data_IF_918322658462
#
_entry.id   IF_918322658462
#
_cell.length_a   1.000
_cell.length_b   1.000
_cell.length_c   1.000
_cell.angle_alpha   90.00
_cell.angle_beta   90.00
_cell.angle_gamma   90.00
#
_symmetry.space_group_name_H-M   'P 1'
#
loop_
_entity.id
_entity.type
_entity.pdbx_description
1 polymer ?
#
# COMPACT_ATOMS: atom_id res chain seq x y z
N UNK A 1 31.64 8.40 -16.82
CA UNK A 1 31.41 8.63 -15.65
C UNK A 1 30.99 6.43 -14.29
N UNK A 2 31.21 6.06 -13.77
CA UNK A 2 30.91 4.67 -13.30
C UNK A 2 28.99 4.88 -13.13
N UNK A 3 28.63 3.70 -13.04
CA UNK A 3 27.43 3.49 -13.05
C UNK A 3 26.53 2.68 -12.31
N UNK A 4 25.59 3.01 -11.37
CA UNK A 4 25.32 1.82 -10.23
C UNK A 4 24.80 0.79 -10.70
N UNK A 5 23.83 0.89 -12.00
CA UNK A 5 23.62 -0.68 -12.60
C UNK A 5 23.55 -0.75 -14.12
N UNK A 6 23.04 -1.64 -14.46
CA UNK A 6 23.10 -1.59 -15.39
C UNK A 6 21.27 -1.54 -16.10
N UNK A 7 21.04 -2.46 -15.09
CA UNK A 7 19.27 -2.82 -15.01
C UNK A 7 19.20 -3.17 -13.74
N UNK A 8 17.61 -3.18 -13.68
CA UNK A 8 17.07 -2.73 -12.19
C UNK A 8 15.80 -3.52 -11.93
N UNK A 9 15.35 -3.79 -11.07
CA UNK A 9 13.73 -4.26 -10.89
C UNK A 9 13.64 -3.15 -9.79
N UNK A 10 12.77 -2.77 -9.83
CA UNK A 10 11.71 -2.19 -8.60
C UNK A 10 10.10 -2.61 -8.31
N UNK A 11 10.36 -2.16 -6.66
CA UNK A 11 9.01 -2.46 -6.56
C UNK A 11 9.03 -1.73 -4.99
N UNK A 12 7.73 -1.44 -4.37
CA UNK A 12 7.53 -0.59 -3.61
C UNK A 12 6.02 -1.11 -2.80
N UNK A 13 5.41 -0.79 -1.17
CA UNK A 13 4.49 -0.81 -0.46
C UNK A 13 3.97 -2.50 -0.62
N UNK A 14 4.71 -3.04 -0.19
CA UNK A 14 4.44 -4.62 0.32
C UNK A 14 3.27 -4.98 1.24
N UNK A 15 3.33 -3.94 2.70
CA UNK A 15 2.47 -4.35 3.69
C UNK A 15 2.71 -5.46 3.97
N UNK A 16 3.64 -6.35 4.46
CA UNK A 16 3.52 -7.57 5.18
C UNK A 16 2.74 -7.05 6.65
N UNK A 17 1.75 -7.98 6.93
CA UNK A 17 0.74 -7.65 7.89
C UNK A 17 -0.47 -6.86 7.96
N UNK A 18 -0.27 -6.38 6.93
CA UNK A 18 -1.80 -5.60 6.67
C UNK A 18 -3.04 -6.97 6.43
N UNK A 19 -3.86 -5.90 7.07
CA UNK A 19 -5.71 -6.97 6.98
C UNK A 19 -5.26 -7.76 8.47
N UNK A 20 -4.77 -7.26 9.60
CA UNK A 20 -4.95 -8.01 11.02
C UNK A 20 -3.97 -9.16 10.85
N UNK A 21 -2.53 -8.52 9.93
CA UNK A 21 -1.35 -9.81 9.80
C UNK A 21 -2.02 -11.05 9.31
N UNK A 22 -3.00 -10.99 7.93
CA UNK A 22 -4.04 -11.87 7.36
C UNK A 22 -2.65 -13.14 6.73
N UNK A 23 -3.62 -14.00 6.92
CA UNK A 23 -2.37 -15.09 6.43
C UNK A 23 -2.29 -15.10 4.89
N UNK A 24 -3.28 -14.72 4.75
CA UNK A 24 -3.66 -14.64 2.74
C UNK A 24 -2.99 -13.74 2.59
N UNK A 25 -3.18 -12.31 2.98
CA UNK A 25 -2.55 -11.08 2.52
C UNK A 25 -0.77 -11.55 2.37
N UNK A 26 -0.40 -11.86 3.40
CA UNK A 26 1.23 -12.13 3.78
C UNK A 26 1.55 -13.43 2.61
N UNK A 27 0.94 -14.79 2.52
CA UNK A 27 1.42 -15.06 1.14
C UNK A 27 0.93 -14.45 0.33
N UNK A 28 0.26 -13.31 -0.31
CA UNK A 28 -0.28 -12.92 -1.67
C UNK A 28 1.57 -11.89 -1.72
N UNK A 29 2.33 -11.35 -0.40
CA UNK A 29 3.14 -10.73 -0.46
C UNK A 29 4.46 -11.79 -1.16
N UNK A 30 4.86 -12.79 -0.13
CA UNK A 30 5.78 -13.75 -0.68
C UNK A 30 5.75 -14.31 -1.79
N UNK A 31 4.46 -14.28 -2.68
CA UNK A 31 3.60 -15.34 -4.04
C UNK A 31 4.44 -14.15 -5.11
N UNK A 32 4.08 -12.92 -4.45
CA UNK A 32 4.34 -11.16 -5.35
C UNK A 32 5.70 -11.47 -5.48
N UNK A 33 6.71 -11.59 -4.49
CA UNK A 33 8.10 -11.81 -4.73
C UNK A 33 8.81 -13.12 -5.49
N UNK A 34 7.89 -14.29 -5.41
CA UNK A 34 8.92 -14.87 -5.75
C UNK A 34 8.11 -15.01 -7.52
N UNK A 35 7.03 -14.10 -7.90
CA UNK A 35 6.88 -13.92 -9.53
C UNK A 35 7.70 -12.86 -10.01
N UNK A 36 8.46 -11.79 -8.89
CA UNK A 36 8.96 -10.87 -9.20
C UNK A 36 10.65 -11.38 -9.95
N UNK A 37 11.05 -12.48 -8.97
CA UNK A 37 12.03 -12.98 -8.83
C UNK A 37 12.36 -13.64 -10.50
N UNK A 38 11.44 -14.39 -10.29
CA UNK A 38 11.20 -15.06 -11.71
C UNK A 38 11.24 -14.28 -13.45
N UNK A 39 10.34 -13.22 -13.29
CA UNK A 39 10.86 -11.72 -14.18
C UNK A 39 11.97 -11.42 -13.80
N UNK A 40 12.75 -10.87 -13.05
CA UNK A 40 13.89 -10.84 -13.56
C UNK A 40 15.24 -11.80 -13.66
N UNK A 41 14.45 -12.42 -13.33
CA UNK A 41 15.47 -13.39 -13.80
C UNK A 41 15.55 -14.09 -15.24
N UNK A 42 14.69 -13.75 -15.94
CA UNK A 42 14.19 -14.28 -17.55
C UNK A 42 14.62 -13.06 -18.01
N UNK A 43 15.16 -11.50 -17.06
CA UNK A 43 15.82 -10.22 -17.95
C UNK A 43 17.27 -10.49 -17.53
N UNK A 44 17.56 -11.22 -16.93
CA UNK A 44 19.00 -11.46 -16.16
C UNK A 44 18.91 -10.02 -15.34
N UNK A 45 18.28 -9.79 -14.82
CA UNK A 45 18.42 -8.56 -13.62
C UNK A 45 19.07 -9.34 -12.55
N UNK A 46 20.36 -8.56 -12.03
CA UNK A 46 20.95 -8.87 -10.48
C UNK A 46 20.38 -7.89 -9.79
N UNK A 47 20.25 -6.97 -9.79
CA UNK A 47 19.56 -5.52 -9.28
C UNK A 47 18.17 -5.13 -8.60
N UNK A 48 17.99 -5.12 -7.42
CA UNK A 48 16.63 -5.10 -6.77
C UNK A 48 16.65 -3.66 -5.82
N UNK A 49 15.40 -2.80 -6.03
CA UNK A 49 15.35 -1.81 -5.37
C UNK A 49 13.49 -1.48 -4.59
N UNK A 50 13.70 -1.46 -3.50
CA UNK A 50 12.58 -1.59 -3.01
C UNK A 50 12.34 -0.03 -2.22
N UNK A 51 11.41 0.21 -2.24
CA UNK A 51 10.94 2.07 -2.12
C UNK A 51 10.53 2.15 -0.92
N UNK A 52 10.59 1.20 -0.01
CA UNK A 52 9.66 1.88 1.02
C UNK A 52 8.34 0.63 1.55
N UNK A 53 8.16 1.09 3.08
CA UNK A 53 6.58 0.33 3.30
C UNK A 53 6.48 -1.50 3.39
N UNK A 54 7.47 -1.71 4.13
CA UNK A 54 7.88 -3.33 4.10
C UNK A 54 6.68 -4.30 4.76
N UNK A 55 6.78 -3.43 5.93
CA UNK A 55 5.55 -4.04 6.94
C UNK A 55 4.64 -2.89 6.99
N UNK A 56 3.10 -3.12 7.63
CA UNK A 56 2.19 -2.29 7.59
C UNK A 56 2.07 -1.30 9.20
N UNK A 57 2.16 -2.54 10.20
CA UNK A 57 2.05 -2.21 11.33
C UNK A 57 3.60 -1.77 12.20
N UNK A 58 3.17 -0.25 12.31
CA UNK A 58 4.50 0.30 12.88
C UNK A 58 4.76 0.05 14.24
N UNK A 59 4.26 -0.77 15.27
CA UNK A 59 4.71 -0.68 16.90
C UNK A 59 4.92 -2.09 17.34
N UNK A 60 4.43 -3.08 16.61
CA UNK A 60 4.37 -4.29 16.56
C UNK A 60 4.40 -5.31 15.22
N UNK A 61 5.48 -6.22 15.47
CA UNK A 61 5.26 -7.19 14.17
C UNK A 61 5.00 -8.76 14.53
N UNK A 62 3.44 -9.37 13.97
CA UNK A 62 3.23 -10.81 14.15
C UNK A 62 4.35 -11.40 14.34
N UNK A 63 4.30 -12.44 14.83
CA UNK A 63 5.41 -13.63 14.88
C UNK A 63 5.12 -14.19 13.89
N UNK A 64 3.87 -14.58 12.64
CA UNK A 64 3.54 -15.27 11.70
C UNK A 64 4.09 -14.32 10.52
N UNK A 65 3.58 -13.04 10.43
CA UNK A 65 4.55 -11.95 9.80
C UNK A 65 5.71 -11.72 9.65
N UNK A 66 6.21 -12.02 10.74
CA UNK A 66 7.83 -11.96 11.16
C UNK A 66 8.48 -13.38 10.34
N UNK A 67 7.84 -14.46 9.96
CA UNK A 67 8.50 -15.57 9.38
C UNK A 67 8.75 -15.04 7.61
N UNK A 68 7.16 -14.92 7.50
CA UNK A 68 7.14 -14.24 5.95
C UNK A 68 7.74 -13.04 5.90
N UNK A 69 8.23 -12.17 6.44
CA UNK A 69 9.40 -11.43 6.38
C UNK A 69 10.66 -12.26 5.79
N UNK A 70 11.11 -13.16 7.17
CA UNK A 70 12.49 -13.41 6.92
C UNK A 70 12.59 -14.54 5.34
N UNK A 71 11.26 -15.21 5.41
CA UNK A 71 11.19 -15.77 4.03
C UNK A 71 11.43 -15.17 2.53
N UNK A 72 10.94 -14.12 2.86
CA UNK A 72 11.04 -13.26 2.16
C UNK A 72 12.53 -12.57 1.55
N UNK A 73 13.15 -12.15 2.68
CA UNK A 73 14.76 -11.44 2.86
C UNK A 73 15.42 -12.91 2.32
N UNK A 74 15.43 -13.65 2.25
CA UNK A 74 16.15 -14.65 1.93
C UNK A 74 15.55 -15.26 0.81
N UNK A 75 14.81 -14.82 0.11
CA UNK A 75 14.70 -14.76 -1.60
C UNK A 75 15.17 -14.00 -2.44
N UNK A 76 15.27 -12.93 -1.74
CA UNK A 76 15.53 -11.33 -2.37
C UNK A 76 17.22 -11.90 -2.26
N UNK A 77 17.73 -12.35 -1.02
CA UNK A 77 18.83 -12.38 -0.59
C UNK A 77 19.86 -13.34 -1.91
N UNK A 78 18.97 -14.51 -2.01
CA UNK A 78 19.92 -15.50 -2.38
C UNK A 78 19.31 -15.47 -4.07
N UNK A 79 18.75 -14.51 -4.41
CA UNK A 79 18.42 -14.46 -5.60
C UNK A 79 19.15 -12.89 -6.50
N UNK A 80 19.66 -12.11 -5.98
CA UNK A 80 20.06 -11.13 -6.26
C UNK A 80 21.56 -10.15 -5.68
N UNK A 81 22.22 -10.09 -6.56
CA UNK A 81 23.89 -9.98 -6.14
C UNK A 81 23.98 -8.65 -5.23
N UNK A 82 22.63 -7.61 -5.68
CA UNK A 82 22.45 -6.23 -4.54
C UNK A 82 21.36 -6.24 -4.38
N UNK A 83 20.10 -5.83 -3.50
CA UNK A 83 19.27 -5.55 -2.74
C UNK A 83 19.37 -3.96 -2.28
N UNK A 84 18.55 -2.91 -2.71
CA UNK A 84 18.76 -1.71 -2.36
C UNK A 84 17.73 -1.58 -1.29
N UNK A 85 17.03 -1.57 0.15
CA UNK A 85 16.04 -1.35 0.66
C UNK A 85 15.89 0.27 1.41
N UNK A 86 15.21 0.96 1.22
CA UNK A 86 14.64 2.35 1.63
C UNK A 86 13.74 2.17 2.87
N UNK A 87 13.60 3.00 3.60
CA UNK A 87 12.79 2.67 4.89
C UNK A 87 11.60 3.82 4.57
N UNK A 88 10.45 3.00 4.40
CA UNK A 88 9.12 4.26 4.49
C UNK A 88 8.65 4.35 5.51
N UNK A 89 7.20 5.18 5.62
CA UNK A 89 6.86 6.09 6.88
C UNK A 89 6.64 4.16 7.78
N UNK A 90 5.69 3.04 7.05
CA UNK A 90 5.12 2.47 8.19
C UNK A 90 6.40 1.47 7.96
N UNK A 91 7.49 1.60 8.30
CA UNK A 91 8.78 0.43 8.87
C UNK A 91 9.19 1.41 10.01
N UNK A 92 9.10 2.99 10.52
CA UNK A 92 9.20 3.20 11.35
C UNK A 92 8.50 2.97 12.78
N UNK A 93 9.06 3.24 13.89
CA UNK A 93 8.03 3.30 15.00
C UNK A 93 7.46 4.69 14.69
N UNK A 94 8.26 5.50 15.18
CA UNK A 94 8.09 7.16 15.23
C UNK A 94 7.73 7.57 13.35
N UNK A 95 6.91 8.23 13.18
CA UNK A 95 6.84 8.93 12.31
C UNK A 95 7.96 10.22 11.05
N UNK A 96 8.57 10.53 12.70
CA UNK A 96 9.17 12.16 13.03
C UNK A 96 10.80 11.49 13.27
N UNK A 97 10.85 9.80 13.38
CA UNK A 97 12.14 9.97 13.45
C UNK A 97 12.72 8.90 12.83
N UNK A 98 13.94 8.10 12.51
CA UNK A 98 14.56 7.13 12.12
C UNK A 98 15.26 5.92 12.90
N UNK A 99 15.31 6.47 14.68
CA UNK A 99 16.05 5.73 15.41
C UNK A 99 15.83 4.47 15.60
N UNK A 100 14.69 4.06 15.70
CA UNK A 100 13.41 2.45 15.67
C UNK A 100 13.07 2.25 14.12
N UNK A 101 13.38 0.81 13.68
CA UNK A 101 12.67 0.48 12.01
C UNK A 101 12.23 -0.66 12.51
N UNK A 102 11.79 -1.60 11.89
CA UNK A 102 11.26 -2.87 11.80
C UNK A 102 11.77 -3.22 11.18
N UNK A 103 12.92 -3.66 10.27
CA UNK A 103 13.98 -4.47 9.62
C UNK A 103 15.58 -4.50 10.41
N UNK A 104 15.76 -3.91 11.78
CA UNK A 104 17.12 -3.92 11.98
C UNK A 104 18.04 -5.18 11.55
N UNK A 105 17.07 -6.37 11.56
CA UNK A 105 17.84 -8.07 11.28
C UNK A 105 18.53 -7.96 9.65
N UNK A 106 17.36 -7.46 8.59
CA UNK A 106 17.68 -7.36 7.60
C UNK A 106 19.09 -6.99 7.20
N UNK A 107 20.00 -6.12 7.65
CA UNK A 107 21.24 -5.92 7.92
C UNK A 107 22.31 -7.64 7.86
N UNK A 108 21.73 -8.65 8.38
CA UNK A 108 22.83 -10.12 8.51
C UNK A 108 22.34 -10.67 7.11
N UNK A 109 21.40 -9.70 6.07
CA UNK A 109 21.89 -10.59 4.86
C UNK A 109 22.86 -10.03 3.90
N UNK A 110 24.22 -10.86 3.74
CA UNK A 110 24.84 -10.06 2.99
C UNK A 110 24.97 -9.85 1.81
N UNK A 111 23.89 -9.89 0.73
CA UNK A 111 23.18 -8.83 -0.44
C UNK A 111 21.97 -7.90 0.12
N UNK A 112 21.73 -7.78 0.85
CA UNK A 112 20.66 -6.88 1.75
C UNK A 112 21.19 -5.29 1.80
N UNK A 113 20.82 -3.94 1.56
CA UNK A 113 21.45 -3.05 2.47
C UNK A 113 20.37 -2.07 2.68
N UNK A 114 20.01 -1.93 3.55
CA UNK A 114 19.26 -1.38 4.63
C UNK A 114 19.49 0.37 4.78
N UNK A 115 18.96 1.65 3.67
CA UNK A 115 19.00 2.61 3.75
C UNK A 115 17.71 3.56 4.98
N UNK A 116 18.49 3.65 5.60
CA UNK A 116 17.29 4.47 6.84
C UNK A 116 18.22 5.69 7.38
N UNK A 117 19.43 5.43 7.72
CA UNK A 117 19.60 6.71 8.97
C UNK A 117 20.11 8.21 7.52
N UNK A 118 20.50 8.35 6.76
CA UNK A 118 20.77 9.63 5.87
C UNK A 118 20.51 9.03 4.21
N UNK A 119 20.58 10.39 3.26
CA UNK A 119 20.65 9.89 1.93
C UNK A 119 21.91 8.99 1.61
N UNK A 120 21.99 7.82 0.47
CA UNK A 120 22.98 7.30 0.01
C UNK A 120 23.09 8.01 -1.47
N UNK A 121 24.18 8.55 -1.72
CA UNK A 121 24.14 9.08 -2.99
C UNK A 121 25.50 8.60 -3.63
N UNK A 122 25.63 7.39 -4.78
CA UNK A 122 27.23 6.69 -5.18
C UNK A 122 26.27 6.43 -6.54
N UNK A 123 27.32 6.70 -7.78
CA UNK A 123 27.71 6.76 -8.88
C UNK A 123 26.01 6.64 -9.87
N UNK A 124 26.16 8.15 -9.58
CA UNK A 124 24.74 8.61 -10.31
C UNK A 124 23.62 8.28 -9.67
N UNK A 125 23.33 7.65 -8.64
CA UNK A 125 21.69 7.22 -7.89
C UNK A 125 21.52 7.87 -6.52
N UNK A 126 20.64 8.49 -5.83
CA UNK A 126 20.86 8.71 -5.15
C UNK A 126 19.13 7.78 -4.12
N UNK A 127 19.82 7.04 -3.30
CA UNK A 127 18.68 6.73 -2.32
C UNK A 127 18.31 7.16 -1.19
N UNK A 128 16.69 7.23 -1.13
CA UNK A 128 16.44 8.37 0.19
C UNK A 128 15.14 8.00 0.96
N UNK A 129 15.48 7.46 1.94
CA UNK A 129 14.59 7.34 3.26
C UNK A 129 13.39 7.99 3.02
N UNK A 130 12.20 7.67 3.79
CA UNK A 130 11.44 8.40 4.42
C UNK A 130 12.07 9.47 5.36
N UNK A 131 11.61 10.83 4.91
CA UNK A 131 12.42 12.47 5.14
C UNK A 131 11.71 12.53 6.36
N UNK A 132 12.28 13.13 7.08
CA UNK A 132 11.92 13.26 8.73
C UNK A 132 12.60 15.27 8.38
N UNK A 133 11.97 15.80 9.52
CA UNK A 133 11.78 17.64 9.77
C UNK A 133 12.51 18.23 8.47
N UNK A 134 13.18 18.90 7.99
CA UNK A 134 13.80 20.26 6.92
C UNK A 134 14.70 19.00 6.24
N UNK A 135 14.98 17.70 5.91
CA UNK A 135 15.77 16.96 5.15
C UNK A 135 15.37 16.82 4.07
N UNK A 136 14.32 17.42 3.59
CA UNK A 136 13.64 17.53 1.79
C UNK A 136 14.69 18.43 1.59
N UNK A 137 15.00 19.76 1.92
CA UNK A 137 15.80 20.73 1.45
C UNK A 137 16.96 20.20 0.67
N UNK A 138 17.52 19.32 0.74
CA UNK A 138 18.76 18.73 0.37
C UNK A 138 18.58 18.11 -0.95
N UNK A 139 17.10 17.74 -1.16
CA UNK A 139 16.99 17.01 -2.58
C UNK A 139 17.27 17.78 -3.25
N UNK A 140 17.47 19.20 -3.08
CA UNK A 140 18.02 20.14 -4.13
C UNK A 140 19.09 20.13 -4.78
N UNK A 141 19.87 20.14 -3.73
CA UNK A 141 21.20 19.54 -3.93
C UNK A 141 21.84 18.60 -4.04
N UNK A 142 21.51 17.27 -4.65
CA UNK A 142 21.75 16.62 -5.25
C UNK A 142 21.86 16.13 -6.80
N UNK A 143 22.61 15.62 -7.10
CA UNK A 143 23.18 15.34 -8.82
C UNK A 143 23.21 14.05 -8.97
N UNK A 144 22.39 13.52 -8.71
CA UNK A 144 22.68 11.82 -9.12
C UNK A 144 21.13 11.64 -10.50
N UNK A 145 21.53 10.94 -11.14
CA UNK A 145 20.44 11.04 -12.42
C UNK A 145 19.10 10.01 -12.17
N UNK A 146 19.18 9.33 -11.09
CA UNK A 146 18.34 8.72 -10.64
C UNK A 146 18.09 9.08 -9.16
N UNK A 147 16.74 9.17 -8.65
CA UNK A 147 16.37 9.28 -7.26
C UNK A 147 15.84 8.18 -6.68
N UNK A 148 15.67 7.29 -5.98
CA UNK A 148 14.95 6.74 -5.35
C UNK A 148 14.34 6.88 -4.34
N UNK A 149 12.89 7.19 -3.81
CA UNK A 149 12.94 7.47 -2.24
C UNK A 149 11.00 7.08 -1.60
N UNK A 150 10.15 7.61 -0.47
CA UNK A 150 9.47 7.36 0.05
C UNK A 150 8.68 8.62 0.12
N UNK A 151 8.18 9.28 -1.24
CA UNK A 151 7.79 10.83 -1.17
C UNK A 151 6.74 10.94 -0.82
N UNK A 152 5.77 11.66 0.00
CA UNK A 152 4.44 12.66 -0.28
C UNK A 152 4.58 13.73 -0.62
N UNK A 153 4.33 14.00 -2.09
CA UNK A 153 4.42 14.87 -3.27
C UNK A 153 2.73 15.18 -3.80
N UNK A 154 2.62 16.82 -3.50
CA UNK A 154 1.21 17.04 -4.08
C UNK A 154 1.22 16.71 -5.45
N UNK A 155 -0.21 17.10 -5.33
CA UNK A 155 -0.83 16.90 -7.18
C UNK A 155 -0.94 15.61 -7.22
N UNK A 156 -0.29 14.26 -6.73
CA UNK A 156 -0.36 13.12 -6.95
C UNK A 156 -1.41 12.56 -6.32
N UNK A 157 -2.18 11.96 -7.01
CA UNK A 157 -3.26 10.45 -5.89
C UNK A 157 -2.65 9.73 -5.12
N UNK A 158 -3.11 9.88 -3.98
CA UNK A 158 -2.54 8.56 -2.51
C UNK A 158 -3.78 7.34 -3.56
N UNK A 159 -4.49 7.22 -3.91
CA UNK A 159 -5.14 6.08 -4.22
C UNK A 159 -6.59 6.66 -5.64
N UNK A 160 -6.93 5.10 -6.18
CA UNK A 160 -7.50 5.86 -6.89
C UNK A 160 -8.65 7.19 -7.10
N UNK A 161 -9.09 7.77 -5.78
CA UNK A 161 -9.89 8.80 -5.95
C UNK A 161 -9.31 10.54 -5.05
N UNK A 162 -8.11 10.06 -4.18
CA UNK A 162 -7.81 11.30 -3.14
C UNK A 162 -6.13 12.04 -3.82
N UNK A 163 -6.69 12.95 -3.92
CA UNK A 163 -5.50 13.86 -4.76
C UNK A 163 -4.73 14.38 -3.48
N UNK A 164 -3.16 14.75 -3.21
CA UNK A 164 -2.99 14.67 -2.21
C UNK A 164 -2.69 16.78 -2.49
N UNK A 165 -3.34 16.75 -1.30
CA UNK A 165 -2.77 18.72 -1.08
C UNK A 165 -1.74 19.28 -1.09
N UNK A 166 -1.52 20.04 -1.69
CA UNK A 166 -0.10 21.19 -1.37
C UNK A 166 0.26 21.65 0.49
N UNK A 167 1.04 21.05 0.88
CA UNK A 167 0.76 20.89 2.63
C UNK A 167 2.32 22.23 2.59
N UNK A 168 2.81 22.67 1.66
CA UNK A 168 3.98 23.85 1.80
C UNK A 168 5.38 23.15 2.08
N UNK A 169 5.22 21.86 1.94
CA UNK A 169 6.82 21.07 1.91
C UNK A 169 7.39 20.64 0.60
N UNK A 170 8.16 19.69 0.24
CA UNK A 170 8.86 18.89 -0.39
C UNK A 170 7.83 18.95 -2.13
N UNK A 171 7.83 19.30 -2.88
CA UNK A 171 8.03 19.16 -4.04
C UNK A 171 8.35 18.81 -5.33
N UNK A 172 7.79 18.46 -6.50
CA UNK A 172 8.35 17.35 -7.59
C UNK A 172 9.98 18.59 -8.08
N UNK A 173 9.10 19.80 -8.33
CA UNK A 173 10.48 20.72 -8.76
C UNK A 173 11.83 20.75 -7.99
N UNK A 174 11.75 20.66 -6.52
CA UNK A 174 12.81 19.97 -5.72
C UNK A 174 13.93 19.31 -6.25
N UNK A 175 13.30 18.26 -6.85
CA UNK A 175 14.27 17.17 -7.36
C UNK A 175 14.05 17.15 -9.14
N UNK A 176 14.12 18.31 -10.03
CA UNK A 176 14.33 18.96 -11.42
C UNK A 176 15.30 18.37 -12.32
N UNK A 177 16.47 18.17 -11.25
CA UNK A 177 17.61 18.03 -12.10
C UNK A 177 17.71 16.24 -12.48
N UNK A 178 17.26 15.16 -11.91
CA UNK A 178 17.56 14.12 -11.47
C UNK A 178 16.51 13.68 -13.02
N UNK A 179 16.72 13.00 -14.01
CA UNK A 179 16.76 12.51 -15.40
C UNK A 179 15.00 11.83 -14.20
N UNK A 180 15.13 11.00 -13.76
CA UNK A 180 13.85 9.87 -13.10
C UNK A 180 13.89 10.17 -11.27
N UNK A 181 12.72 10.17 -11.03
CA UNK A 181 12.08 9.86 -9.44
C UNK A 181 11.88 8.66 -9.14
N UNK A 182 11.80 7.73 -9.17
CA UNK A 182 10.79 6.89 -8.65
C UNK A 182 10.89 6.77 -6.91
N UNK A 183 9.58 6.27 -6.96
CA UNK A 183 9.02 6.99 -5.46
C UNK A 183 8.10 6.20 -4.73
N UNK A 184 8.00 5.26 -4.05
CA UNK A 184 6.75 4.98 -3.05
C UNK A 184 5.78 5.57 -2.44
N UNK A 185 4.94 5.04 -1.05
CA UNK A 185 4.23 6.01 -0.92
C UNK A 185 2.98 5.72 -0.96
N UNK A 186 2.77 6.66 -2.36
CA UNK A 186 0.86 6.21 -3.18
C UNK A 186 1.02 5.26 -4.08
N UNK A 187 0.33 4.74 -3.91
CA UNK A 187 -0.34 3.12 -4.02
C UNK A 187 -0.93 3.25 -5.39
N UNK A 188 -1.54 3.87 -6.00
CA UNK A 188 -2.08 4.78 -7.42
C UNK A 188 -0.58 4.47 -8.44
N UNK A 189 -0.21 3.32 -9.17
CA UNK A 189 0.69 4.06 -10.29
C UNK A 189 0.08 4.62 -11.27
N UNK A 190 1.48 5.66 -11.02
CA UNK A 190 1.20 7.11 -12.00
C UNK A 190 2.43 8.24 -12.32
N UNK A 191 2.66 8.29 -13.28
CA UNK A 191 3.90 9.54 -13.66
C UNK A 191 3.25 11.16 -14.02
N UNK A 192 4.42 11.63 -13.88
CA UNK A 192 4.32 13.21 -14.13
C UNK A 192 5.43 14.03 -13.87
N UNK A 193 6.00 14.25 -15.67
CA UNK A 193 6.99 15.11 -15.75
C UNK A 193 8.20 13.97 -15.60
N UNK A 194 9.03 14.03 -14.28
CA UNK A 194 10.63 13.17 -13.91
C UNK A 194 10.00 11.96 -12.89
N UNK A 195 8.65 12.22 -11.95
CA UNK A 195 8.46 11.46 -11.16
C UNK A 195 7.68 10.16 -11.67
N UNK A 196 7.76 9.00 -11.51
CA UNK A 196 7.35 8.17 -10.90
C UNK A 196 6.67 7.37 -9.89
N UNK A 197 5.91 7.06 -9.75
CA UNK A 197 5.27 6.24 -8.61
C UNK A 197 5.02 5.08 -9.15
N UNK A 198 5.35 3.84 -8.87
CA UNK A 198 5.39 2.36 -9.18
C UNK A 198 3.67 2.40 -8.84
N UNK A 199 3.32 2.59 -7.59
CA UNK A 199 2.47 2.10 -6.94
C UNK A 199 2.63 0.66 -5.94
N UNK A 200 1.88 -0.01 -5.23
CA UNK A 200 1.97 -0.87 -4.49
C UNK A 200 1.59 -2.10 -5.51
N UNK A 201 2.23 -3.05 -4.67
CA UNK A 201 2.62 -4.19 -5.45
C UNK A 201 1.53 -5.01 -6.30
N UNK A 202 0.39 -5.34 -5.79
CA UNK A 202 -1.21 -5.36 -5.59
C UNK A 202 -1.85 -4.76 -4.74
N UNK A 203 -3.45 -4.95 -5.33
CA UNK A 203 -4.45 -4.28 -4.77
C UNK A 203 -4.42 -4.57 -3.35
N UNK A 204 -4.26 -3.52 -2.34
CA UNK A 204 -4.80 -4.09 -0.88
C UNK A 204 -5.86 -4.07 -0.52
N UNK A 205 -6.93 -3.58 -0.90
CA UNK A 205 -8.18 -3.00 -0.17
C UNK A 205 -9.48 -2.58 -1.56
N UNK A 206 -10.24 -2.12 -1.16
CA UNK A 206 -11.68 -1.64 -1.51
C UNK A 206 -11.20 -0.12 -2.19
N UNK A 207 -10.15 0.65 -1.78
CA UNK A 207 -9.88 1.91 -1.92
C UNK A 207 -9.27 1.34 -3.58
N UNK A 208 -8.43 0.59 -3.91
CA UNK A 208 -7.94 0.04 -4.84
C UNK A 208 -8.98 -0.79 -5.84
N UNK A 209 -10.46 -0.49 -5.51
CA UNK A 209 -11.36 -1.29 -6.76
C UNK A 209 -11.12 -0.55 -8.21
N UNK A 210 -11.21 -1.73 -9.13
CA UNK A 210 -10.71 -1.45 -10.14
C UNK A 210 -9.67 -1.14 -10.83
N UNK A 211 -8.80 -0.80 -9.98
CA UNK A 211 -7.64 -0.22 -10.13
C UNK A 211 -6.14 -1.89 -10.74
N UNK A 212 -6.02 -2.75 -11.45
CA UNK A 212 -5.50 -3.59 -11.18
C UNK A 212 -4.10 -3.70 -11.51
N UNK A 213 -3.62 -2.38 -11.92
CA UNK A 213 -2.39 -1.86 -13.06
C UNK A 213 -1.15 -1.85 -11.99
N UNK A 214 -1.28 -3.19 -11.06
CA UNK A 214 -0.07 -2.99 -10.05
C UNK A 214 0.69 -4.34 -10.24
N UNK A 215 2.22 -4.03 -9.60
CA UNK A 215 3.38 -4.93 -10.57
C UNK A 215 4.85 -4.44 -10.19
N UNK A 216 5.35 -4.56 -11.34
CA UNK A 216 6.98 -4.47 -10.65
C UNK A 216 7.34 -3.43 -11.87
N UNK A 217 8.52 -2.44 -11.57
CA UNK A 217 9.09 -1.50 -12.89
C UNK A 217 10.49 -2.36 -13.02
N UNK A 218 10.76 -2.16 -14.12
CA UNK A 218 11.89 -2.35 -14.55
C UNK A 218 12.93 -1.42 -15.38
N UNK A 219 13.78 -0.88 -14.79
CA UNK A 219 14.74 0.45 -15.47
C UNK A 219 15.92 -0.38 -15.77
N UNK A 220 16.42 0.66 -17.19
CA UNK A 220 17.95 0.93 -17.53
C UNK A 220 18.24 2.04 -17.38
N UNK A 221 19.45 1.49 -17.02
CA UNK A 221 20.75 2.79 -16.96
C UNK A 221 20.36 4.53 -18.16
N UNK A 222 19.79 3.50 -19.15
CA UNK A 222 19.76 4.94 -20.19
C UNK A 222 18.66 5.76 -19.70
N UNK A 223 17.70 5.34 -18.76
CA UNK A 223 16.16 6.07 -18.22
C UNK A 223 15.12 5.39 -19.11
N UNK A 224 15.43 4.22 -20.27
CA UNK A 224 13.83 3.94 -20.21
C UNK A 224 13.87 2.56 -19.36
N UNK A 225 12.41 2.52 -19.12
CA UNK A 225 11.82 1.73 -18.25
C UNK A 225 10.08 1.00 -18.77
N UNK A 226 9.95 -0.19 -17.90
CA UNK A 226 8.55 -0.70 -18.79
C UNK A 226 8.12 -1.30 -17.07
N UNK A 227 6.99 -1.60 -17.17
CA UNK A 227 6.39 -1.79 -16.19
C UNK A 227 5.43 -3.17 -16.34
N UNK A 228 5.33 -4.68 -15.58
CA UNK A 228 5.02 -5.39 -15.74
C UNK A 228 3.75 -5.67 -14.65
N UNK A 229 2.26 -6.01 -15.29
CA UNK A 229 1.27 -6.25 -14.05
C UNK A 229 1.22 -7.65 -13.66
N UNK A 230 1.41 -8.11 -12.30
CA UNK A 230 1.54 -9.19 -11.75
C UNK A 230 0.01 -10.41 -11.93
N UNK A 231 -0.22 -10.60 -12.83
CA UNK A 231 -1.18 -11.78 -13.27
C UNK A 231 -2.19 -12.47 -12.35
N UNK A 232 -1.66 -13.13 -11.32
CA UNK A 232 -1.87 -13.45 -10.23
C UNK A 232 -2.40 -12.77 -8.80
N UNK A 233 -2.52 -11.58 -8.98
CA UNK A 233 -2.69 -10.25 -7.75
C UNK A 233 -4.12 -10.46 -7.65
N UNK A 234 -4.31 -10.60 -6.38
CA UNK A 234 -5.79 -10.17 -6.07
C UNK A 234 -6.56 -8.92 -6.03
N UNK A 235 -7.89 -9.06 -6.39
CA UNK A 235 -8.74 -7.73 -8.10
C UNK A 235 -9.85 -7.73 -6.41
N UNK A 236 -10.08 -6.40 -6.64
CA UNK A 236 -10.89 -6.06 -5.38
C UNK A 236 -12.10 -5.08 -6.70
N UNK A 237 -13.63 -5.66 -6.05
CA UNK A 237 -14.84 -5.05 -7.37
C UNK A 237 -15.82 -4.64 -6.13
N UNK A 238 -16.12 -3.20 -6.28
CA UNK A 238 -18.22 -3.17 -6.29
C UNK A 238 -18.38 -3.02 -7.36
N UNK A 239 -19.85 -3.65 -7.40
CA UNK A 239 -20.20 -3.75 -8.43
C UNK A 239 -21.82 -3.70 -7.94
N UNK A 240 -22.91 -3.51 -9.29
CA UNK A 240 -24.23 -3.63 -8.71
C UNK A 240 -24.83 -4.65 -8.85
N UNK A 241 -25.94 -5.22 -7.86
CA UNK A 241 -26.65 -6.55 -8.64
C UNK A 241 -26.57 -6.73 -10.27
N UNK A 242 -27.36 -5.80 -10.20
CA UNK A 242 -28.23 -5.75 -12.08
C UNK A 242 -26.67 -6.02 -12.65
N UNK A 243 -25.57 -5.75 -12.28
CA UNK A 243 -24.46 -6.06 -13.64
C UNK A 243 -24.06 -6.82 -13.56
N UNK A 244 -23.73 -8.04 -12.21
CA UNK A 244 -23.69 -8.97 -12.04
C UNK A 244 -24.48 -10.41 -12.51
N UNK A 245 -25.91 -9.66 -12.53
CA UNK A 245 -26.77 -10.53 -13.31
C UNK A 245 -26.83 -10.63 -14.76
N UNK A 246 -26.61 -9.23 -15.15
CA UNK A 246 -26.32 -9.91 -16.56
C UNK A 246 -25.10 -10.40 -17.27
N UNK A 247 -23.89 -10.04 -16.45
CA UNK A 247 -22.19 -10.76 -16.88
C UNK A 247 -22.07 -10.66 -15.76
N UNK A 248 -21.43 -12.12 -15.20
CA UNK A 248 -20.99 -11.86 -13.54
C UNK A 248 -19.53 -12.29 -14.39
N UNK A 249 -19.20 -12.93 -15.14
CA UNK A 249 -18.28 -13.63 -15.71
C UNK A 249 -16.93 -12.48 -16.08
N UNK A 250 -17.20 -11.54 -16.31
CA UNK A 250 -16.45 -10.30 -16.89
C UNK A 250 -16.03 -9.53 -15.69
N UNK A 251 -16.73 -9.36 -14.80
CA UNK A 251 -15.80 -8.72 -13.48
C UNK A 251 -15.81 -9.50 -12.71
N UNK A 252 -16.10 -11.07 -11.72
CA UNK A 252 -15.90 -11.81 -10.90
C UNK A 252 -14.97 -13.16 -11.91
N UNK A 253 -13.77 -13.19 -11.50
CA UNK A 253 -12.74 -13.82 -11.62
C UNK A 253 -12.16 -14.71 -9.76
N UNK A 254 -11.46 -16.09 -10.81
CA UNK A 254 -10.61 -16.04 -9.34
C UNK A 254 -9.94 -15.16 -8.72
N UNK A 255 -9.78 -15.55 -7.04
CA UNK A 255 -8.79 -14.17 -6.78
C UNK A 255 -9.67 -13.07 -5.89
N UNK A 256 -10.89 -12.85 -6.65
CA UNK A 256 -11.49 -11.76 -6.09
C UNK A 256 -12.25 -11.17 -5.24
N UNK A 257 -11.99 -10.31 -4.70
CA UNK A 257 -12.53 -9.55 -3.15
C UNK A 257 -14.02 -8.61 -4.00
N UNK A 258 -15.11 -8.97 -3.58
CA UNK A 258 -16.13 -8.58 -4.05
C UNK A 258 -17.16 -7.54 -3.26
N UNK A 259 -17.53 -6.58 -3.43
CA UNK A 259 -19.02 -5.58 -2.78
C UNK A 259 -19.68 -5.74 -3.74
N UNK A 260 -20.93 -6.22 -3.33
CA UNK A 260 -22.53 -6.25 -4.51
C UNK A 260 -23.06 -4.70 -3.69
N UNK A 261 -23.78 -3.96 -4.40
CA UNK A 261 -24.64 -3.30 -4.16
C UNK A 261 -26.14 -3.80 -4.63
N UNK A 262 -27.10 -3.72 -3.21
CA UNK A 262 -28.26 -4.15 -3.99
C UNK A 262 -29.19 -3.12 -4.82
N UNK A 263 -28.60 -2.92 -5.98
CA UNK A 263 -29.73 -1.77 -6.42
C UNK A 263 -30.66 -2.25 -6.95
N UNK A 264 -31.26 -3.35 -6.89
CA UNK A 264 -32.79 -4.35 -7.52
C UNK A 264 -33.43 -4.73 -6.24
N UNK A 265 -34.60 -4.72 -6.37
CA UNK A 265 -35.78 -4.87 -5.06
C UNK A 265 -35.68 -6.33 -5.16
N UNK A 266 -34.74 -6.69 -4.04
CA UNK A 266 -34.52 -8.85 -3.93
C UNK A 266 -34.82 -8.72 -2.46
N UNK A 267 -35.40 -10.34 -2.14
CA UNK A 267 -35.30 -10.47 -0.56
C UNK A 267 -33.73 -11.02 -0.16
N UNK A 268 -33.59 -10.89 1.13
CA UNK A 268 -32.70 -11.51 1.91
C UNK A 268 -31.98 -12.56 1.51
N UNK A 269 -33.35 -13.75 1.25
CA UNK A 269 -32.53 -14.73 1.24
C UNK A 269 -32.22 -15.22 -0.25
N UNK A 270 -33.01 -14.60 -1.14
CA UNK A 270 -32.08 -14.31 -2.58
C UNK A 270 -30.86 -14.43 -2.53
N UNK A 271 -30.77 -12.79 -1.99
CA UNK A 271 -29.60 -11.71 -2.21
C UNK A 271 -28.36 -13.04 -1.76
N UNK A 272 -28.72 -13.73 -0.47
CA UNK A 272 -27.54 -14.89 0.04
C UNK A 272 -27.21 -15.91 -1.06
N UNK A 273 -28.47 -16.53 -1.22
CA UNK A 273 -28.18 -17.66 -2.41
C UNK A 273 -27.48 -17.14 -3.36
N UNK A 274 -27.98 -15.41 -4.47
CA UNK A 274 -26.92 -15.54 -5.49
C UNK A 274 -25.05 -15.08 -4.52
N UNK A 275 -25.19 -14.76 -3.71
CA UNK A 275 -24.23 -14.16 -2.84
C UNK A 275 -22.87 -15.80 -2.80
N UNK A 276 -23.87 -16.49 -2.00
CA UNK A 276 -23.29 -17.96 -1.75
C UNK A 276 -22.70 -19.26 -3.06
N UNK A 277 -23.85 -18.83 -4.42
CA UNK A 277 -23.59 -19.12 -5.45
C UNK A 277 -22.12 -18.44 -6.71
N UNK A 278 -22.26 -16.94 -6.03
CA UNK A 278 -21.15 -16.55 -7.04
C UNK A 278 -20.18 -16.46 -6.29
N UNK A 279 -19.82 -16.59 -4.94
CA UNK A 279 -18.21 -17.23 -4.35
C UNK A 279 -18.14 -18.49 -4.92
N UNK A 280 -18.81 -19.79 -4.73
CA UNK A 280 -18.20 -20.80 -5.33
C UNK A 280 -18.25 -21.06 -6.87
N UNK A 281 -18.90 -20.59 -7.46
CA UNK A 281 -18.79 -20.63 -9.11
C UNK A 281 -17.19 -19.69 -9.57
N UNK A 282 -17.27 -18.97 -8.72
CA UNK A 282 -15.82 -17.50 -9.50
C UNK A 282 -14.64 -18.15 -8.59
N UNK A 283 -14.80 -18.90 -7.31
CA UNK A 283 -13.97 -19.31 -6.21
C UNK A 283 -13.44 -17.97 -5.70
N UNK A 284 -14.09 -17.49 -5.49
CA UNK A 284 -14.08 -15.60 -4.98
C UNK A 284 -13.24 -15.71 -3.31
N UNK A 285 -12.54 -14.95 -3.38
CA UNK A 285 -11.48 -14.38 -1.54
C UNK A 285 -12.90 -14.15 -0.67
N UNK A 286 -13.91 -13.40 -0.97
CA UNK A 286 -14.52 -12.07 -0.17
C UNK A 286 -15.52 -11.95 -1.16
N UNK A 287 -17.06 -11.99 -0.06
CA UNK A 287 -17.99 -11.56 -1.20
C UNK A 287 -19.08 -11.20 -0.24
N UNK A 288 -19.34 -9.59 -0.09
CA UNK A 288 -20.02 -9.10 0.98
C UNK A 288 -21.61 -8.03 -0.05
N UNK A 289 -22.96 -8.06 0.76
CA UNK A 289 -23.60 -7.19 0.19
C UNK A 289 -23.68 -6.06 0.98
N UNK A 290 -24.16 -4.77 0.26
CA UNK A 290 -24.20 -3.35 0.60
C UNK A 290 -25.67 -2.94 0.39
N UNK A 291 -26.21 -1.87 0.92
CA UNK A 291 -27.44 -1.68 0.58
C UNK A 291 -27.19 -0.29 -0.26
N UNK A 292 -28.31 -0.48 -1.31
CA UNK A 292 -27.99 0.88 -2.12
C UNK A 292 -28.33 2.17 -1.39
N UNK A 293 -27.64 3.36 -1.71
CA UNK A 293 -27.48 4.45 -1.35
C UNK A 293 -29.27 5.24 -1.02
N UNK A 294 -29.76 4.73 -2.32
CA UNK A 294 -31.35 5.14 -1.91
C UNK A 294 -32.11 5.06 -0.74
N UNK A 295 -32.03 4.35 -0.01
CA UNK A 295 -32.26 4.37 1.45
C UNK A 295 -31.79 4.69 2.63
N UNK A 296 -30.67 5.28 2.74
CA UNK A 296 -30.02 6.56 3.77
C UNK A 296 -29.54 7.85 3.55
N UNK A 297 -30.33 8.83 3.71
CA UNK A 297 -30.32 10.20 4.41
C UNK A 297 -29.29 10.10 5.36
N UNK A 298 -27.76 10.05 5.32
CA UNK A 298 -26.86 10.72 5.78
C UNK A 298 -25.70 10.79 5.27
N UNK A 299 -24.94 11.43 4.63
CA UNK A 299 -23.55 11.24 4.40
C UNK A 299 -22.73 11.19 5.54
N UNK A 300 -21.91 10.07 4.99
CA UNK A 300 -20.47 9.62 6.18
C UNK A 300 -20.16 8.27 5.80
N UNK A 301 -18.81 8.65 5.31
CA UNK A 301 -17.82 7.81 4.95
C UNK A 301 -17.98 6.41 5.29
N UNK A 302 -17.78 5.83 3.51
CA UNK A 302 -17.95 4.28 2.83
C UNK A 302 -16.27 3.83 3.36
N UNK A 303 -15.37 3.77 4.31
CA UNK A 303 -13.98 3.78 4.66
C UNK A 303 -13.93 2.56 6.08
N UNK A 304 -14.27 1.19 5.70
CA UNK A 304 -14.14 0.69 6.83
C UNK A 304 -13.61 -0.73 6.63
N UNK A 305 -12.55 -0.56 5.78
CA UNK A 305 -11.32 -1.75 5.61
C UNK A 305 -10.28 -0.70 5.67
N UNK A 306 -9.76 0.05 6.38
CA UNK A 306 -8.71 0.77 6.08
C UNK A 306 -8.69 0.47 8.11
N UNK A 307 -7.42 0.22 8.82
CA UNK A 307 -7.28 1.08 10.36
C UNK A 307 -8.42 1.94 10.93
N UNK A 308 -9.47 1.66 11.78
CA UNK A 308 -10.15 2.41 12.13
C UNK A 308 -9.17 3.08 12.99
N UNK A 309 -8.21 4.63 12.46
CA UNK A 309 -7.81 5.71 13.04
C UNK A 309 -8.32 5.45 14.35
N UNK A 310 -7.39 5.37 15.49
CA UNK A 310 -8.19 5.53 16.79
C UNK A 310 -9.08 7.22 17.29
N UNK A 311 -8.69 7.89 16.21
CA UNK A 311 -9.21 9.18 16.27
C UNK A 311 -10.47 9.03 15.71
N UNK A 312 -10.95 8.00 14.73
CA UNK A 312 -12.11 7.45 13.96
C UNK A 312 -12.92 6.43 14.83
N UNK A 313 -12.37 5.76 15.79
CA UNK A 313 -13.09 4.81 16.99
C UNK A 313 -14.11 5.82 17.81
N UNK A 314 -13.33 7.04 18.24
CA UNK A 314 -13.14 7.89 19.34
C UNK A 314 -14.47 8.72 19.19
N UNK A 315 -14.50 9.40 17.86
CA UNK A 315 -15.85 9.77 17.38
C UNK A 315 -16.80 9.39 16.72
N UNK A 316 -16.55 8.23 16.79
CA UNK A 316 -18.08 6.38 16.72
C UNK A 316 -18.16 6.70 18.00
N UNK A 317 -17.23 6.38 18.99
CA UNK A 317 -17.95 6.07 20.77
C UNK A 317 -18.63 7.14 20.87
N UNK A 318 -17.57 8.37 20.91
CA UNK A 318 -18.58 10.11 21.55
C UNK A 318 -20.26 9.82 20.64
N UNK A 319 -20.48 9.70 19.24
CA UNK A 319 -21.74 10.15 18.48
C UNK A 319 -22.59 8.77 19.04
N UNK A 320 -22.55 7.65 19.08
CA UNK A 320 -22.97 6.70 19.90
C UNK A 320 -23.23 7.21 21.28
N UNK A 321 -22.86 7.60 21.79
CA UNK A 321 -22.62 7.96 23.57
C UNK A 321 -23.56 9.09 24.00
N UNK A 322 -23.77 10.16 22.66
CA UNK A 322 -24.29 11.25 22.67
C UNK A 322 -25.96 10.60 22.33
N UNK A 323 -26.24 9.74 21.29
CA UNK A 323 -27.18 9.24 20.38
C UNK A 323 -28.27 8.22 21.91
N UNK A 324 -27.36 7.97 23.16
CA UNK A 324 -27.89 7.11 24.56
C UNK A 324 -29.32 8.15 24.91
N UNK A 325 -30.47 7.20 24.73
CA UNK A 325 -31.65 8.19 25.54
C UNK A 325 -31.90 7.16 26.93
N UNK A 326 -31.55 7.60 28.49
CA UNK A 326 -31.38 6.83 29.86
C UNK A 326 -31.81 8.09 30.75
N UNK A 327 -33.23 7.17 31.58
CA UNK A 327 -33.61 7.84 32.25
C UNK A 327 -32.42 8.06 33.42
N UNK A 328 -31.35 7.48 33.84
CA UNK A 328 -30.60 7.03 35.24
C UNK A 328 -29.42 8.06 34.54
N UNK A 329 -29.06 7.83 33.38
CA UNK A 329 -27.07 8.60 33.44
C UNK A 329 -27.14 9.73 32.31
N UNK A 330 -26.63 11.08 32.62
CA UNK A 330 -26.76 11.74 31.19
C UNK A 330 -25.76 11.31 30.99
N UNK A 331 -25.60 11.68 28.98
CA UNK A 331 -25.30 11.40 28.44
C UNK A 331 -23.42 12.35 28.55
N UNK A 332 -23.60 13.35 29.00
CA UNK A 332 -22.58 14.68 30.00
C UNK A 332 -21.38 13.27 30.71
N UNK A 333 -21.99 12.68 31.01
CA UNK A 333 -21.10 11.62 32.31
C UNK A 333 -21.00 10.44 31.78
N UNK A 334 -21.48 9.76 30.48
CA UNK A 334 -21.00 8.85 29.63
C UNK A 334 -19.79 9.08 28.97
N UNK A 335 -19.46 10.21 28.18
CA UNK A 335 -18.53 11.25 27.49
C UNK A 335 -17.62 11.21 28.34
N UNK A 336 -17.91 12.13 30.01
CA UNK A 336 -16.44 12.09 30.56
C UNK A 336 -16.03 10.88 31.00
N UNK A 337 -16.68 9.80 31.60
CA UNK A 337 -16.63 8.77 31.93
C UNK A 337 -15.27 8.11 30.74
N UNK A 338 -15.78 8.25 29.58
CA UNK A 338 -14.87 7.55 28.34
C UNK A 338 -13.67 8.56 27.96
N UNK A 339 -13.64 9.56 28.29
CA UNK A 339 -12.67 10.18 27.94
C UNK A 339 -11.51 10.23 29.16
N UNK A 340 -11.85 9.96 30.25
CA UNK A 340 -11.46 9.65 31.50
C UNK A 340 -10.26 8.05 31.41
N UNK A 341 -11.11 7.42 30.37
CA UNK A 341 -10.16 5.91 30.24
C UNK A 341 -9.71 5.85 29.04
N UNK A 342 -9.25 7.13 28.32
CA UNK A 342 -8.24 7.37 27.47
C UNK A 342 -7.07 8.17 28.05
N UNK A 343 -6.79 8.13 29.19
CA UNK A 343 -5.13 8.35 29.32
C UNK A 343 -4.06 7.85 28.87
#
# INVERSE_FOLDING_TARGET
MSKFFDDAVIFTDIHFGLKNNSKQHNNDCLNFIKWMIVQAHKRNIKKCFFLGDWHHHRATINVSTLNYTVDALQLLNDNFDEVQMIMGNHDLYYREKRDINSLPFANKYPNINIINDEIFEEDGVAFVPWLVDDEWKRLKELKSKFIFGHFELPDFYLNAMIKMPDHGGLKASDMSKAEKVFSGHFHKRQDKGNIIYPGNCFPHNYSDAWDDDRGITFLNWDGTYDFETWPDAPKYRVANLSQLLDDAGSILTNNTHCRIILDINISYEEANYIKETFATDYNLREISLMPSKKDNVSGEDWDTDGDVSVENVDSIVLSQLEAITSNSIRNETLISIYNDLHI
#
